data_IF_644580288457
#
_entry.id   IF_644580288457
#
_cell.length_a   1.000
_cell.length_b   1.000
_cell.length_c   1.000
_cell.angle_alpha   90.00
_cell.angle_beta   90.00
_cell.angle_gamma   90.00
#
_symmetry.space_group_name_H-M   'P 1'
#
loop_
_entity.id
_entity.type
_entity.pdbx_description
1 polymer ?
#
# COMPACT_ATOMS: atom_id res chain seq x y z
N UNK A 1 -10.65 4.42 -18.52
CA UNK A 1 -9.88 3.29 -18.02
C UNK A 1 -10.84 3.10 -16.65
N UNK A 2 -11.19 1.88 -17.00
CA UNK A 2 -12.26 1.00 -15.41
C UNK A 2 -11.18 1.57 -14.67
N UNK A 3 -9.92 1.33 -14.33
CA UNK A 3 -9.53 1.24 -13.10
C UNK A 3 -8.62 2.72 -12.32
N UNK A 4 -8.85 3.64 -12.81
CA UNK A 4 -7.77 4.74 -12.57
C UNK A 4 -7.74 4.82 -11.26
N UNK A 5 -8.38 5.40 -10.39
CA UNK A 5 -8.25 5.12 -8.87
C UNK A 5 -7.34 3.84 -8.27
N UNK A 6 -7.27 2.62 -8.61
CA UNK A 6 -6.82 1.47 -8.48
C UNK A 6 -5.28 2.10 -9.17
N UNK A 7 -5.01 2.62 -10.01
CA UNK A 7 -3.83 2.80 -10.84
C UNK A 7 -3.24 3.99 -9.94
N UNK A 8 -3.98 4.67 -9.56
CA UNK A 8 -3.19 6.20 -8.63
C UNK A 8 -2.74 5.79 -7.11
N UNK A 9 -3.77 4.82 -6.78
CA UNK A 9 -3.52 4.43 -5.46
C UNK A 9 -1.67 3.00 -5.29
N UNK A 10 -2.28 2.29 -6.15
CA UNK A 10 -0.50 1.47 -6.36
C UNK A 10 0.51 2.51 -6.83
N UNK A 11 0.43 3.58 -7.96
CA UNK A 11 1.35 4.29 -7.92
C UNK A 11 1.80 5.07 -7.01
N UNK A 12 0.80 5.52 -5.83
CA UNK A 12 1.53 5.90 -4.57
C UNK A 12 1.96 5.02 -3.78
N UNK A 13 1.69 4.02 -3.54
CA UNK A 13 2.19 2.66 -2.93
C UNK A 13 3.67 2.61 -3.52
N UNK A 14 3.83 2.49 -4.99
CA UNK A 14 5.01 2.20 -5.32
C UNK A 14 5.92 3.56 -4.75
N UNK A 15 5.62 4.64 -4.96
CA UNK A 15 6.38 5.71 -4.78
C UNK A 15 7.22 5.59 -3.60
N UNK A 16 6.08 5.47 -2.48
CA UNK A 16 6.75 4.91 -1.31
C UNK A 16 7.54 4.11 -0.82
N UNK A 17 7.25 3.13 -1.69
CA UNK A 17 8.36 1.99 -1.47
C UNK A 17 9.74 2.45 -2.17
N UNK A 18 9.82 3.13 -3.32
CA UNK A 18 10.54 3.74 -4.07
C UNK A 18 11.67 4.41 -3.06
N UNK A 19 10.47 5.59 -2.43
CA UNK A 19 11.11 6.34 -1.39
C UNK A 19 11.69 5.98 -0.35
N UNK A 20 11.45 4.82 0.41
CA UNK A 20 12.07 3.49 1.61
C UNK A 20 13.23 3.18 1.21
N UNK A 21 13.41 2.70 -0.12
CA UNK A 21 14.69 1.57 -0.50
C UNK A 21 15.45 2.69 -0.80
N UNK A 22 15.51 4.06 -1.24
CA UNK A 22 16.00 5.28 -1.43
C UNK A 22 16.68 5.32 -0.12
N UNK A 23 17.08 4.57 1.30
CA UNK A 23 17.73 4.78 2.30
C UNK A 23 17.51 6.31 2.84
N UNK A 24 16.59 6.97 2.38
CA UNK A 24 16.25 8.53 3.01
C UNK A 24 15.52 8.07 5.23
N UNK A 25 15.30 6.74 4.47
CA UNK A 25 14.40 6.24 5.73
C UNK A 25 14.52 5.19 6.48
N UNK A 26 15.89 4.98 7.54
CA UNK A 26 16.62 4.11 7.94
C UNK A 26 16.03 3.24 8.95
N UNK A 27 14.65 3.49 9.60
CA UNK A 27 13.84 3.31 10.41
C UNK A 27 12.44 2.93 9.45
N UNK A 28 12.37 2.93 8.74
CA UNK A 28 10.69 2.41 7.75
C UNK A 28 9.57 3.59 8.59
N UNK A 29 10.20 4.31 9.20
CA UNK A 29 8.88 5.31 9.79
C UNK A 29 7.51 5.79 8.78
N UNK A 30 8.39 5.84 7.95
CA UNK A 30 7.15 6.23 6.40
C UNK A 30 6.18 5.29 5.92
N UNK A 31 6.65 3.94 6.15
CA UNK A 31 6.00 2.72 6.12
C UNK A 31 5.33 2.10 7.12
N UNK A 32 5.94 2.78 8.24
CA UNK A 32 4.79 2.47 9.92
C UNK A 32 3.56 3.26 9.59
N UNK A 33 3.78 4.68 8.92
CA UNK A 33 2.96 5.76 9.17
C UNK A 33 1.68 5.30 8.45
N UNK A 34 2.32 5.09 7.03
CA UNK A 34 1.35 4.61 5.70
C UNK A 34 0.81 3.26 5.38
N UNK A 35 1.59 2.63 6.15
CA UNK A 35 0.97 1.22 5.47
C UNK A 35 0.45 0.34 6.82
N UNK A 36 -0.62 0.08 6.59
CA UNK A 36 -1.75 -1.38 7.33
C UNK A 36 -0.95 -2.09 7.61
N UNK A 37 -0.09 -2.85 6.43
CA UNK A 37 0.46 -4.07 6.91
C UNK A 37 1.48 -3.80 7.83
N UNK A 38 2.00 -3.16 7.81
CA UNK A 38 3.36 -2.67 8.64
C UNK A 38 2.78 -2.47 10.31
N UNK A 39 1.87 -2.16 10.43
CA UNK A 39 1.01 -2.18 11.53
C UNK A 39 0.44 -3.88 12.36
N UNK A 40 0.27 -4.63 11.25
CA UNK A 40 -0.11 -5.88 11.87
C UNK A 40 1.35 -6.79 11.85
N UNK A 41 2.45 -6.65 10.87
CA UNK A 41 3.50 -7.19 11.19
C UNK A 41 4.31 -6.67 12.51
N UNK A 42 4.34 -5.42 12.94
CA UNK A 42 4.74 -4.70 14.19
C UNK A 42 4.13 -5.32 15.18
N UNK A 43 2.99 -5.80 15.26
CA UNK A 43 2.29 -6.61 16.23
C UNK A 43 2.82 -7.68 16.41
N UNK A 44 2.91 -8.61 15.39
CA UNK A 44 3.14 -10.04 14.86
C UNK A 44 4.45 -10.36 15.36
N UNK A 45 5.66 -9.62 14.83
CA UNK A 45 6.98 -9.62 15.65
C UNK A 45 7.85 -8.28 15.48
N UNK A 46 8.90 -8.29 15.66
CA UNK A 46 10.06 -7.08 15.21
C UNK A 46 10.24 -6.89 13.69
N UNK A 47 9.57 -5.81 13.17
CA UNK A 47 10.27 -5.44 11.89
C UNK A 47 11.86 -5.57 11.13
N UNK A 48 12.64 -5.54 11.99
CA UNK A 48 13.79 -5.68 11.59
C UNK A 48 14.63 -7.26 11.40
N UNK A 49 13.19 -8.02 11.96
CA UNK A 49 13.83 -9.74 11.58
C UNK A 49 12.94 -10.12 10.14
N UNK A 50 12.25 -8.85 10.06
CA UNK A 50 11.23 -9.22 8.61
C UNK A 50 11.95 -8.85 7.24
N UNK A 51 12.11 -9.92 5.81
CA UNK A 51 12.28 -9.09 4.66
C UNK A 51 11.24 -7.72 4.45
N UNK A 52 12.53 -6.74 4.49
CA UNK A 52 11.85 -5.52 4.38
C UNK A 52 10.56 -5.72 2.55
N UNK A 53 11.69 -6.45 1.63
CA UNK A 53 10.85 -6.86 0.00
C UNK A 53 9.71 -7.59 0.52
N UNK A 54 9.52 -8.15 1.47
CA UNK A 54 7.98 -8.60 1.62
C UNK A 54 7.22 -7.53 1.83
N UNK A 55 7.60 -6.56 2.86
CA UNK A 55 6.79 -5.67 3.73
C UNK A 55 6.59 -4.32 2.29
N UNK A 56 7.07 -4.04 1.27
CA UNK A 56 6.45 -3.74 0.12
C UNK A 56 5.80 -4.32 -0.89
N UNK A 57 5.63 -5.37 -0.83
CA UNK A 57 4.42 -6.66 -1.63
C UNK A 57 3.26 -5.70 -1.00
N UNK A 58 3.48 -6.46 0.41
CA UNK A 58 2.18 -6.67 1.09
C UNK A 58 1.42 -5.00 1.27
N UNK A 59 2.50 -3.76 0.76
CA UNK A 59 2.05 -2.34 1.09
C UNK A 59 1.22 -1.97 -0.18
N UNK A 60 1.98 -2.54 -1.77
CA UNK A 60 1.70 -2.63 -2.71
C UNK A 60 0.08 -2.90 -2.87
N UNK A 61 -0.10 -4.38 -2.34
CA UNK A 61 -1.17 -4.82 -2.51
C UNK A 61 -2.45 -4.63 -1.66
N UNK A 62 -1.92 -3.44 -0.58
CA UNK A 62 -2.98 -2.99 0.16
C UNK A 62 -3.38 -1.90 -0.29
N UNK A 63 -2.88 -1.02 -1.06
CA UNK A 63 -3.12 0.11 -1.86
C UNK A 63 -3.79 -0.43 -2.81
N UNK A 64 -3.06 -1.73 -3.46
CA UNK A 64 -4.26 -2.29 -4.54
C UNK A 64 -5.75 -2.60 -4.46
N UNK A 65 -5.78 -3.01 -2.88
CA UNK A 65 -6.99 -3.26 -2.42
C UNK A 65 -7.51 -2.47 -2.50
N UNK A 66 -7.54 -1.26 -1.72
CA UNK A 66 -8.32 0.08 -1.45
C UNK A 66 -8.73 0.15 -2.68
N UNK A 67 -8.14 0.80 -3.59
CA UNK A 67 -8.06 1.16 -4.61
C UNK A 67 -9.26 0.37 -5.83
N UNK A 68 -8.68 -1.03 -5.54
CA UNK A 68 -9.51 -1.78 -6.54
C UNK A 68 -11.46 -1.57 -5.64
N UNK A 69 -11.58 -1.78 -4.62
CA UNK A 69 -12.74 -1.79 -3.50
C UNK A 69 -13.71 -0.44 -3.87
N UNK A 70 -12.90 0.87 -4.19
CA UNK A 70 -12.97 2.43 -4.35
C UNK A 70 -13.50 2.17 -5.88
N UNK A 71 -12.87 1.94 -6.61
CA UNK A 71 -13.76 1.74 -8.46
C UNK A 71 -14.51 0.46 -8.38
N UNK A 72 -14.49 -0.41 -7.86
CA UNK A 72 -15.45 -1.36 -7.41
C UNK A 72 -16.56 -0.57 -6.87
N UNK A 73 -16.84 0.15 -6.01
CA UNK A 73 -17.91 0.92 -5.73
C UNK A 73 -18.39 1.99 -6.81
N UNK A 74 -17.74 2.84 -7.47
CA UNK A 74 -17.58 3.39 -8.33
C UNK A 74 -18.84 2.50 -9.72
N UNK A 75 -18.19 1.61 -9.69
CA UNK A 75 -18.86 1.14 -10.93
C UNK A 75 -20.44 0.78 -10.51
N UNK A 76 -20.53 0.00 -9.33
CA UNK A 76 -21.51 -0.04 -8.25
C UNK A 76 -22.78 1.04 -8.28
N UNK A 77 -22.45 2.28 -8.37
CA UNK A 77 -22.88 3.25 -8.31
C UNK A 77 -23.49 3.83 -9.72
N UNK A 78 -22.59 3.62 -10.31
CA UNK A 78 -22.87 4.47 -11.93
C UNK A 78 -24.03 2.92 -12.31
N UNK A 79 -24.18 1.89 -12.22
CA UNK A 79 -24.82 0.53 -13.03
C UNK A 79 -26.03 1.44 -12.17
N UNK A 80 -26.43 1.78 -11.29
CA UNK A 80 -27.72 1.92 -10.41
C UNK A 80 -28.34 3.51 -10.50
N UNK A 81 -27.92 4.90 -11.24
CA UNK A 81 -28.01 5.79 -12.11
C UNK A 81 -28.61 5.47 -13.11
#
# INVERSE_FOLDING_TARGET
>A
MRYKVTLIMTLIACALCLFNYSGLDPDNIFLFMFSVPVWLIEIAGDIHYFNIGTVYVLTIAAYALFGYIGDHYRFKRRARS
#
